data_IF_802688638344
#
_entry.id   IF_802688638344
#
_cell.length_a   1.000
_cell.length_b   1.000
_cell.length_c   1.000
_cell.angle_alpha   90.00
_cell.angle_beta   90.00
_cell.angle_gamma   90.00
#
_symmetry.space_group_name_H-M   'P 1'
#
loop_
_entity.id
_entity.type
_entity.pdbx_description
1 polymer ?
#
# COMPACT_ATOMS: atom_id res chain seq x y z
N UNK A 1 25.28 -55.71 34.28
CA UNK A 1 24.50 -55.71 32.41
C UNK A 1 24.23 -54.53 32.18
N UNK A 2 24.20 -53.56 31.65
CA UNK A 2 23.99 -52.17 31.12
C UNK A 2 23.07 -52.60 30.15
N UNK A 3 22.07 -52.02 30.22
CA UNK A 3 20.93 -52.43 29.08
C UNK A 3 21.68 -51.39 27.81
N UNK A 4 21.59 -52.14 26.94
CA UNK A 4 21.91 -51.13 25.71
C UNK A 4 21.27 -50.40 25.26
N UNK A 5 21.40 -49.07 24.69
CA UNK A 5 20.08 -48.42 24.58
C UNK A 5 19.55 -48.74 22.34
N UNK A 6 18.36 -48.94 22.78
CA UNK A 6 17.94 -49.31 21.53
C UNK A 6 17.46 -47.93 20.49
N UNK A 7 18.42 -47.93 19.41
CA UNK A 7 18.19 -46.45 18.98
C UNK A 7 17.10 -45.98 18.00
N UNK A 8 16.23 -47.51 17.72
CA UNK A 8 15.20 -47.20 16.66
C UNK A 8 13.65 -46.15 16.70
N UNK A 9 14.14 -45.86 17.98
CA UNK A 9 12.92 -45.17 18.77
C UNK A 9 13.36 -44.14 19.05
N UNK A 10 14.56 -43.62 19.04
CA UNK A 10 14.82 -42.05 19.78
C UNK A 10 14.90 -40.55 18.94
N UNK A 11 13.52 -39.94 19.16
CA UNK A 11 13.60 -38.87 18.37
C UNK A 11 14.47 -38.25 18.74
N UNK A 12 15.18 -37.31 17.05
CA UNK A 12 16.18 -36.65 17.16
C UNK A 12 16.52 -35.65 17.95
N UNK A 13 17.33 -35.70 19.02
CA UNK A 13 17.56 -34.69 19.70
C UNK A 13 18.46 -33.37 19.10
N UNK A 14 17.95 -32.39 18.87
CA UNK A 14 18.85 -31.44 18.64
C UNK A 14 19.67 -30.71 19.47
N UNK A 15 20.86 -31.44 19.59
CA UNK A 15 21.94 -30.65 20.49
C UNK A 15 22.40 -29.21 19.96
N UNK A 16 22.07 -28.40 20.60
CA UNK A 16 22.39 -26.72 20.13
C UNK A 16 23.75 -26.77 20.91
N UNK A 17 24.52 -25.84 20.48
CA UNK A 17 25.46 -25.25 20.84
C UNK A 17 25.36 -23.56 21.74
N UNK A 18 24.96 -22.85 20.98
CA UNK A 18 24.28 -21.49 21.55
C UNK A 18 23.02 -21.61 21.69
N UNK A 19 22.57 -20.40 22.86
CA UNK A 19 21.19 -20.29 22.79
C UNK A 19 20.35 -19.49 21.39
N UNK A 20 19.24 -19.56 21.39
CA UNK A 20 18.29 -18.99 20.38
C UNK A 20 18.11 -17.56 20.98
N UNK A 21 17.95 -16.55 19.63
CA UNK A 21 17.64 -15.33 19.86
C UNK A 21 16.27 -15.08 20.73
N UNK A 22 15.63 -16.28 20.77
CA UNK A 22 14.46 -15.83 22.04
C UNK A 22 15.34 -15.94 23.26
N UNK A 23 15.67 -17.30 23.55
CA UNK A 23 16.65 -17.02 25.29
C UNK A 23 17.62 -16.39 25.36
N UNK A 24 17.68 -15.91 24.39
CA UNK A 24 18.84 -14.57 24.34
C UNK A 24 18.40 -13.43 24.94
N UNK A 25 17.12 -13.41 24.48
CA UNK A 25 16.29 -11.91 24.68
C UNK A 25 16.28 -12.01 25.86
N UNK A 26 14.98 -13.47 26.28
CA UNK A 26 14.65 -13.59 27.66
C UNK A 26 15.46 -13.13 28.44
N UNK A 27 17.15 -13.78 28.54
CA UNK A 27 18.02 -13.30 29.64
C UNK A 27 18.87 -12.19 29.20
N UNK A 28 18.74 -11.92 28.28
CA UNK A 28 19.38 -10.02 28.48
C UNK A 28 18.63 -9.40 27.33
N UNK A 29 17.38 -8.79 27.72
CA UNK A 29 16.46 -8.19 26.87
C UNK A 29 17.30 -6.70 26.36
N UNK A 30 18.41 -6.32 26.55
CA UNK A 30 19.12 -4.73 26.04
C UNK A 30 20.21 -6.08 24.96
N UNK A 31 20.38 -7.08 24.49
CA UNK A 31 21.14 -7.99 24.01
C UNK A 31 20.15 -8.17 22.55
N UNK A 32 18.80 -7.07 22.35
CA UNK A 32 18.25 -7.45 21.45
C UNK A 32 18.13 -6.28 20.31
N UNK A 33 17.79 -6.37 19.40
CA UNK A 33 18.10 -4.58 18.22
C UNK A 33 17.47 -3.62 18.83
N UNK A 34 18.30 -2.29 18.96
CA UNK A 34 18.12 -1.78 19.99
C UNK A 34 16.55 -0.77 19.41
N UNK A 35 15.77 -0.41 20.09
CA UNK A 35 14.46 0.10 19.27
C UNK A 35 14.93 1.72 18.82
N UNK A 36 14.52 1.40 18.00
CA UNK A 36 14.27 3.17 17.06
C UNK A 36 14.08 4.56 17.53
N UNK A 37 14.90 5.45 17.92
CA UNK A 37 14.76 6.77 18.53
C UNK A 37 13.20 6.86 17.55
N UNK A 38 12.10 8.41 17.50
CA UNK A 38 11.26 9.00 16.91
C UNK A 38 12.10 9.08 15.84
N UNK A 39 13.58 9.65 16.02
CA UNK A 39 13.36 10.80 14.87
C UNK A 39 14.34 9.66 13.79
N UNK A 40 14.85 8.52 13.81
CA UNK A 40 14.94 7.28 13.31
C UNK A 40 13.79 6.54 12.50
N UNK A 41 12.49 6.28 13.31
CA UNK A 41 11.04 5.80 12.81
C UNK A 41 10.98 7.08 11.64
N UNK A 42 10.90 8.27 11.97
CA UNK A 42 10.31 9.49 11.46
C UNK A 42 11.00 9.63 9.68
N UNK A 43 12.73 9.10 10.12
CA UNK A 43 13.16 9.17 8.59
C UNK A 43 13.29 7.84 7.38
N UNK A 44 12.96 6.66 8.59
CA UNK A 44 12.54 5.57 7.78
C UNK A 44 11.15 5.98 6.90
N UNK A 45 10.28 6.72 7.43
CA UNK A 45 8.85 6.72 6.91
C UNK A 45 9.08 7.80 5.71
N UNK A 46 9.53 8.84 6.20
CA UNK A 46 10.12 9.89 4.90
C UNK A 46 10.77 8.68 3.44
N UNK A 47 12.04 8.34 4.36
CA UNK A 47 12.07 7.35 2.87
C UNK A 47 10.88 6.21 2.26
N UNK A 48 9.91 6.09 2.83
CA UNK A 48 9.14 5.17 2.38
C UNK A 48 7.76 5.55 1.30
N UNK A 49 7.88 7.10 1.59
CA UNK A 49 7.19 7.88 0.87
C UNK A 49 7.62 7.60 -0.90
N UNK A 50 7.37 6.64 -1.40
CA UNK A 50 7.47 6.40 -2.99
C UNK A 50 7.28 7.81 -3.90
N UNK A 51 8.01 8.43 -4.29
CA UNK A 51 7.11 9.97 -5.24
C UNK A 51 6.26 8.77 -6.23
N UNK A 52 5.05 9.31 -6.25
CA UNK A 52 3.84 8.82 -7.05
C UNK A 52 3.83 9.52 -8.00
N UNK A 53 4.20 8.79 -9.45
CA UNK A 53 4.24 9.45 -10.99
C UNK A 53 2.81 10.14 -10.98
N UNK A 54 2.83 11.14 -11.18
CA UNK A 54 1.53 12.34 -12.10
C UNK A 54 1.38 11.68 -12.77
N UNK A 55 0.29 11.30 -13.17
CA UNK A 55 -0.49 11.06 -14.47
C UNK A 55 -0.56 12.41 -15.50
N UNK A 56 -0.65 12.47 -16.58
CA UNK A 56 -1.12 13.39 -17.49
C UNK A 56 -2.68 14.45 -17.30
N UNK A 57 -2.58 15.02 -17.04
CA UNK A 57 -3.74 15.58 -16.76
C UNK A 57 -5.24 15.76 -17.82
N UNK A 58 -5.24 15.64 -19.02
CA UNK A 58 -6.18 14.50 -19.94
C UNK A 58 -6.50 13.62 -19.24
N UNK A 59 -5.05 12.50 -18.87
CA UNK A 59 -5.89 11.22 -18.10
C UNK A 59 -6.46 11.11 -16.98
N UNK A 60 -5.90 11.84 -16.33
CA UNK A 60 -6.68 12.77 -14.83
C UNK A 60 -8.30 12.81 -15.11
N UNK A 61 -8.03 13.65 -16.01
CA UNK A 61 -9.55 14.06 -16.41
C UNK A 61 -10.59 12.81 -16.80
N UNK A 62 -10.08 11.93 -17.47
CA UNK A 62 -10.61 10.63 -17.96
C UNK A 62 -11.20 9.83 -17.13
N UNK A 63 -10.08 9.48 -16.18
CA UNK A 63 -10.54 8.92 -15.00
C UNK A 63 -11.22 9.32 -13.92
N UNK A 64 -11.50 10.85 -13.91
CA UNK A 64 -12.39 11.56 -13.13
C UNK A 64 -13.95 11.20 -13.70
N UNK A 65 -14.14 11.27 -15.04
CA UNK A 65 -15.36 11.19 -15.88
C UNK A 65 -15.69 9.30 -15.52
N UNK A 66 -14.99 8.49 -15.78
CA UNK A 66 -15.25 7.30 -15.78
C UNK A 66 -15.54 6.82 -13.98
N UNK A 67 -15.26 7.66 -13.40
CA UNK A 67 -15.85 7.60 -11.64
C UNK A 67 -16.96 8.09 -12.06
N UNK A 68 -17.52 9.57 -12.03
CA UNK A 68 -18.55 10.06 -12.30
C UNK A 68 -19.69 9.09 -12.55
N UNK A 69 -19.53 8.59 -13.39
CA UNK A 69 -20.16 7.84 -14.53
C UNK A 69 -20.48 6.32 -13.60
N UNK A 70 -19.86 5.63 -12.99
CA UNK A 70 -20.13 4.70 -11.91
C UNK A 70 -20.89 4.89 -11.07
N UNK A 71 -20.13 6.68 -10.48
CA UNK A 71 -21.20 7.12 -9.08
C UNK A 71 -22.66 6.87 -8.91
N UNK A 72 -22.62 7.94 -10.85
CA UNK A 72 -24.03 7.90 -11.42
C UNK A 72 -24.85 6.71 -11.19
N UNK A 73 -24.30 5.85 -12.05
CA UNK A 73 -24.93 4.50 -12.19
C UNK A 73 -25.28 3.71 -10.45
N UNK A 74 -24.22 3.99 -9.87
CA UNK A 74 -24.36 3.23 -8.28
C UNK A 74 -25.46 4.20 -7.20
N UNK A 75 -25.00 5.02 -6.90
CA UNK A 75 -25.67 5.92 -5.81
C UNK A 75 -26.60 6.72 -5.74
N UNK A 76 -27.54 6.98 -7.14
CA UNK A 76 -28.73 8.44 -7.17
C UNK A 76 -29.86 7.95 -6.46
N UNK A 77 -30.30 8.05 -5.47
CA UNK A 77 -32.08 7.26 -4.93
C UNK A 77 -33.06 8.55 -5.54
N UNK A 78 -32.25 9.41 -6.02
CA UNK A 78 -32.61 11.22 -6.20
C UNK A 78 -32.60 11.53 -7.77
N UNK A 79 -33.02 12.44 -8.72
CA UNK A 79 -33.05 12.90 -9.96
C UNK A 79 -32.45 13.90 -9.86
N UNK A 80 -31.95 14.60 -8.78
CA UNK A 80 -31.17 15.97 -8.35
C UNK A 80 -30.06 16.16 -8.26
N UNK A 81 -29.57 14.24 -7.99
CA UNK A 81 -28.12 14.07 -7.52
C UNK A 81 -27.84 13.49 -8.79
N UNK A 82 -28.55 12.96 -9.31
CA UNK A 82 -28.41 12.44 -11.28
C UNK A 82 -27.95 13.57 -11.82
N UNK A 83 -28.86 14.69 -11.89
CA UNK A 83 -28.44 16.23 -12.26
C UNK A 83 -26.77 16.54 -12.49
N UNK A 84 -26.52 16.28 -10.96
CA UNK A 84 -25.29 17.35 -9.91
C UNK A 84 -24.21 16.30 -11.22
N UNK A 85 -24.45 14.70 -11.13
CA UNK A 85 -23.47 14.05 -12.02
C UNK A 85 -23.29 14.87 -12.96
N UNK A 86 -24.41 14.75 -13.91
CA UNK A 86 -24.49 15.14 -15.11
C UNK A 86 -23.97 16.35 -15.23
N UNK A 87 -24.11 17.38 -15.07
CA UNK A 87 -23.42 18.65 -14.86
C UNK A 87 -21.71 18.16 -14.56
N UNK A 88 -21.41 17.67 -14.00
CA UNK A 88 -20.06 17.54 -13.42
C UNK A 88 -19.37 17.15 -14.72
N UNK A 89 -20.26 15.98 -15.41
CA UNK A 89 -19.76 14.88 -16.57
C UNK A 89 -19.29 16.35 -17.89
N UNK A 90 -20.68 16.99 -17.67
CA UNK A 90 -20.64 18.08 -19.18
C UNK A 90 -19.32 19.16 -19.13
N UNK A 91 -19.02 19.86 -17.82
CA UNK A 91 -17.87 19.97 -17.54
C UNK A 91 -16.85 19.96 -17.35
N UNK A 92 -16.15 18.33 -17.48
CA UNK A 92 -15.41 17.74 -18.02
C UNK A 92 -15.26 17.49 -19.30
N UNK A 93 -16.33 17.08 -19.98
CA UNK A 93 -16.11 16.77 -21.22
C UNK A 93 -15.55 18.33 -21.98
N UNK A 94 -16.10 19.22 -21.90
CA UNK A 94 -15.75 20.50 -22.17
C UNK A 94 -14.62 20.73 -22.27
N UNK A 95 -13.68 20.62 -21.01
CA UNK A 95 -12.41 20.98 -20.25
C UNK A 95 -11.70 19.71 -21.19
N UNK A 96 -11.99 18.82 -21.50
CA UNK A 96 -11.38 17.93 -22.04
C UNK A 96 -11.07 18.43 -23.86
N UNK A 97 -12.26 18.67 -24.43
CA UNK A 97 -12.54 19.67 -25.71
C UNK A 97 -11.77 20.41 -25.84
N UNK A 98 -11.60 21.43 -24.84
CA UNK A 98 -10.77 23.01 -24.66
C UNK A 98 -9.23 22.73 -24.93
N UNK A 99 -8.59 22.00 -24.10
CA UNK A 99 -7.36 21.20 -23.40
C UNK A 99 -6.66 20.59 -25.12
N UNK A 100 -7.72 19.70 -25.57
CA UNK A 100 -7.65 19.38 -27.08
C UNK A 100 -7.44 20.11 -28.10
N UNK A 101 -8.01 21.27 -28.04
CA UNK A 101 -8.36 22.32 -29.11
C UNK A 101 -6.57 23.19 -28.79
N UNK A 102 -6.42 23.23 -28.00
CA UNK A 102 -5.99 24.48 -27.50
C UNK A 102 -3.72 23.64 -27.76
N UNK A 103 -4.07 22.26 -27.45
CA UNK A 103 -2.88 21.68 -27.76
C UNK A 103 -3.00 21.37 -29.87
N UNK A 104 -3.21 21.38 -30.45
CA UNK A 104 -3.84 21.51 -31.81
C UNK A 104 -3.49 22.86 -32.12
N UNK A 105 -3.18 24.10 -31.53
CA UNK A 105 -2.56 25.37 -31.86
C UNK A 105 -1.81 25.36 -31.94
N UNK A 106 -0.81 24.92 -30.93
CA UNK A 106 0.63 25.22 -30.41
C UNK A 106 1.56 24.08 -31.02
N UNK A 107 1.03 23.17 -31.85
CA UNK A 107 1.96 22.00 -32.48
C UNK A 107 1.87 22.69 -33.79
#
# INVERSE_FOLDING_TARGET
MAEEPNFETAAPIEQRDLPTLQEALQTNPAAGPRPLTIAEYRARQEKKAIPKHKRSEPRVKLLQQRRLVKEMNQFPKNESDRQRYIDRLQNLDEKLRNGAKQRKRAA
#
